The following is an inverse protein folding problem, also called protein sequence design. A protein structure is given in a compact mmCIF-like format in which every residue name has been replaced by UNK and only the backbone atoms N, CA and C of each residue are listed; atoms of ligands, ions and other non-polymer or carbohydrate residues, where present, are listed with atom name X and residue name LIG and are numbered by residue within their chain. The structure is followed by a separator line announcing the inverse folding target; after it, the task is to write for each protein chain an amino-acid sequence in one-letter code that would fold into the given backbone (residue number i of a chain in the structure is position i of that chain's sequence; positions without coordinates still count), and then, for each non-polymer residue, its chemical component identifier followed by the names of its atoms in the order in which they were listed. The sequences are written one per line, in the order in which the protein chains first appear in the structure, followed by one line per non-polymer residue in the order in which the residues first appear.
data_IF_330075929753
#
_entry.id   IF_330075929753
#
_cell.length_a   1.000
_cell.length_b   1.000
_cell.length_c   1.000
_cell.angle_alpha   90.00
_cell.angle_beta   90.00
_cell.angle_gamma   90.00
#
_symmetry.space_group_name_H-M   'P 1'
#
loop_
_entity.id
_entity.type
_entity.pdbx_description
1 polymer ?
#
# COMPACT_ATOMS: atom_id res chain seq x y z
N UNK A 1 -47.92 27.20 33.94
CA UNK A 1 -49.10 27.10 32.85
C UNK A 1 -49.05 27.47 31.52
N UNK A 2 -49.80 26.72 30.73
CA UNK A 2 -50.55 26.84 29.35
C UNK A 2 -49.43 26.99 28.26
N UNK A 3 -49.14 26.31 27.28
CA UNK A 3 -50.55 25.62 26.19
C UNK A 3 -50.58 26.94 25.35
N UNK A 4 -50.04 26.76 24.32
CA UNK A 4 -50.53 26.08 22.98
C UNK A 4 -50.83 27.30 21.60
N UNK A 5 -50.63 27.26 20.74
CA UNK A 5 -51.66 26.89 19.25
C UNK A 5 -51.31 28.37 18.38
N UNK A 6 -51.81 27.80 17.23
CA UNK A 6 -52.03 28.22 16.14
C UNK A 6 -52.27 29.36 15.39
N UNK A 7 -51.77 29.25 14.06
CA UNK A 7 -52.13 30.46 13.09
C UNK A 7 -51.37 31.33 11.75
N UNK A 8 -52.23 30.34 11.00
CA UNK A 8 -51.84 31.08 9.60
C UNK A 8 -52.60 32.54 9.49
N UNK A 9 -51.76 33.13 8.64
CA UNK A 9 -52.60 34.10 7.48
C UNK A 9 -51.64 35.27 6.94
N UNK A 10 -51.68 35.77 5.86
CA UNK A 10 -51.71 36.74 5.14
C UNK A 10 -50.48 36.52 3.77
N UNK A 11 -51.32 35.68 2.42
CA UNK A 11 -50.95 35.97 1.57
C UNK A 11 -50.79 37.45 1.16
N UNK A 12 -50.46 38.41 0.00
CA UNK A 12 -50.80 39.03 -1.02
C UNK A 12 -49.06 39.34 -2.04
N UNK A 13 -49.55 39.16 -3.15
CA UNK A 13 -49.40 40.03 -3.89
C UNK A 13 -47.97 38.91 -5.18
N UNK A 14 -47.87 38.60 -6.66
CA UNK A 14 -48.72 38.99 -7.64
C UNK A 14 -48.16 37.87 -8.56
N UNK A 15 -49.45 37.85 -9.37
CA UNK A 15 -49.26 37.35 -10.52
C UNK A 15 -49.16 37.96 -12.09
N UNK A 16 -48.12 37.47 -12.56
CA UNK A 16 -48.52 37.89 -14.66
C UNK A 16 -47.50 36.66 -14.75
N UNK A 17 -48.48 35.60 -15.56
CA UNK A 17 -48.70 35.23 -17.31
C UNK A 17 -47.59 34.74 -17.60
N UNK A 18 -47.94 33.10 -18.02
CA UNK A 18 -48.58 33.12 -19.30
C UNK A 18 -48.81 31.55 -19.66
N UNK A 19 -49.52 31.07 -19.64
CA UNK A 19 -50.18 29.74 -20.46
C UNK A 19 -49.71 29.80 -21.63
N UNK A 20 -48.90 28.31 -22.35
CA UNK A 20 -48.94 28.08 -23.63
C UNK A 20 -47.49 27.64 -24.37
N UNK A 21 -47.54 26.18 -24.42
CA UNK A 21 -47.36 25.52 -25.73
C UNK A 21 -46.24 25.01 -26.43
N UNK A 22 -45.99 23.37 -26.36
CA UNK A 22 -46.02 23.21 -27.53
C UNK A 22 -44.14 22.62 -27.28
N UNK A 23 -44.09 21.56 -27.85
CA UNK A 23 -42.95 20.29 -27.81
C UNK A 23 -42.70 20.06 -29.34
N UNK A 24 -41.03 19.89 -29.23
CA UNK A 24 -40.53 19.79 -30.47
C UNK A 24 -39.11 18.98 -30.49
N UNK A 25 -39.19 17.37 -30.73
CA UNK A 25 -38.12 16.92 -30.29
C UNK A 25 -36.80 16.78 -31.32
N UNK A 26 -35.97 15.92 -31.20
CA UNK A 26 -35.19 16.24 -32.25
C UNK A 26 -33.45 16.61 -32.40
N UNK A 27 -32.44 15.78 -32.03
CA UNK A 27 -31.73 15.72 -32.62
C UNK A 27 -30.25 16.53 -33.09
N UNK A 28 -28.99 15.69 -32.98
CA UNK A 28 -28.01 16.33 -33.85
C UNK A 28 -26.58 16.90 -32.71
N UNK A 29 -25.72 15.74 -32.71
CA UNK A 29 -24.46 16.76 -32.67
C UNK A 29 -23.44 16.37 -31.89
N UNK A 30 -22.66 15.03 -31.74
CA UNK A 30 -21.51 14.89 -30.78
C UNK A 30 -20.25 15.35 -32.13
N UNK A 31 -19.66 15.80 -30.97
CA UNK A 31 -17.76 16.10 -31.82
C UNK A 31 -16.94 16.69 -30.42
N UNK A 32 -16.17 15.60 -30.12
CA UNK A 32 -15.10 16.32 -29.71
C UNK A 32 -14.93 16.78 -28.36
N UNK A 33 -14.15 15.81 -27.49
CA UNK A 33 -13.25 16.07 -26.35
C UNK A 33 -12.78 15.21 -25.12
N UNK A 34 -12.30 14.48 -26.20
CA UNK A 34 -11.28 13.74 -25.30
C UNK A 34 -9.97 14.43 -25.33
N UNK A 35 -9.98 14.54 -23.74
CA UNK A 35 -8.29 14.56 -23.39
C UNK A 35 -8.66 14.04 -21.57
N UNK A 36 -7.85 12.81 -21.59
CA UNK A 36 -6.94 12.30 -20.66
C UNK A 36 -7.15 12.19 -18.91
N UNK A 37 -6.77 11.40 -18.84
CA UNK A 37 -5.65 10.33 -19.17
C UNK A 37 -4.50 11.22 -17.96
N UNK A 38 -4.52 11.05 -16.81
CA UNK A 38 -3.73 11.38 -15.54
C UNK A 38 -4.45 10.47 -14.50
N UNK A 39 -4.08 9.53 -14.12
CA UNK A 39 -2.55 9.21 -13.38
C UNK A 39 -3.05 9.60 -12.10
N UNK A 40 -3.08 8.49 -11.30
CA UNK A 40 -2.24 7.50 -10.40
C UNK A 40 -1.36 8.00 -9.45
N UNK A 41 -0.99 7.21 -8.52
CA UNK A 41 -0.03 7.48 -7.48
C UNK A 41 -0.34 8.06 -5.98
N UNK A 42 -1.47 8.15 -5.65
CA UNK A 42 -1.36 8.37 -3.93
C UNK A 42 -2.53 7.76 -3.57
N UNK A 43 -2.82 6.32 -3.66
CA UNK A 43 -3.30 5.51 -2.70
C UNK A 43 -3.78 4.01 -2.43
N UNK A 44 -2.15 4.00 -2.78
CA UNK A 44 -1.35 2.71 -2.40
C UNK A 44 -1.09 2.44 -0.63
N UNK A 45 -1.95 3.00 0.09
CA UNK A 45 -1.75 3.15 1.41
C UNK A 45 -2.95 2.03 2.07
N UNK A 46 -3.69 1.14 1.40
CA UNK A 46 -4.70 0.29 1.77
C UNK A 46 -3.75 -0.94 1.70
N UNK A 47 -3.45 -1.90 2.89
CA UNK A 47 -3.41 -3.45 3.08
C UNK A 47 -3.85 -3.82 1.92
N UNK A 48 -2.51 -4.29 0.70
CA UNK A 48 -2.44 -5.15 -0.56
C UNK A 48 -3.00 -6.29 0.20
N UNK A 49 -3.81 -7.27 0.27
CA UNK A 49 -4.25 -8.52 0.47
C UNK A 49 -2.80 -9.43 0.58
N UNK A 50 -3.24 -10.52 1.14
CA UNK A 50 -1.71 -11.53 1.13
C UNK A 50 -1.17 -11.84 -0.31
N UNK A 51 -0.15 -11.61 -0.59
CA UNK A 51 0.76 -11.21 -1.80
C UNK A 51 0.06 -12.60 -2.49
N UNK A 52 -0.06 -12.62 -3.90
CA UNK A 52 -0.24 -13.72 -5.04
C UNK A 52 0.48 -14.61 -4.46
N UNK A 53 2.07 -14.59 -4.46
CA UNK A 53 2.93 -15.39 -4.19
C UNK A 53 4.19 -15.11 -3.07
N UNK A 54 4.47 -16.09 -2.22
CA UNK A 54 5.73 -15.44 -1.48
C UNK A 54 6.78 -16.06 -1.61
N UNK A 55 8.22 -15.31 -1.31
CA UNK A 55 9.37 -16.17 -1.69
C UNK A 55 10.11 -16.22 -0.65
N UNK A 56 10.71 -17.51 -0.27
CA UNK A 56 11.73 -17.47 0.65
C UNK A 56 12.83 -16.72 1.13
N UNK A 57 12.75 -15.64 1.91
CA UNK A 57 13.51 -14.95 2.44
C UNK A 57 14.85 -14.59 2.87
N UNK A 58 14.63 -15.34 4.42
CA UNK A 58 15.69 -16.19 5.35
C UNK A 58 14.94 -17.18 6.26
N UNK A 59 16.63 -17.16 7.07
CA UNK A 59 15.87 -17.97 8.09
C UNK A 59 16.19 -17.01 9.84
N UNK A 60 15.34 -17.69 10.45
CA UNK A 60 15.63 -16.92 12.12
C UNK A 60 16.57 -17.46 12.43
N UNK A 61 17.25 -16.95 12.83
CA UNK A 61 18.56 -17.08 13.84
C UNK A 61 18.68 -16.90 15.00
N UNK A 62 18.11 -16.01 15.82
CA UNK A 62 17.80 -15.38 17.37
C UNK A 62 16.93 -14.23 17.88
N UNK A 63 16.28 -14.31 18.50
CA UNK A 63 15.19 -13.47 19.14
C UNK A 63 16.60 -12.28 19.80
N UNK A 64 15.83 -11.39 19.43
CA UNK A 64 16.63 -9.70 19.90
C UNK A 64 15.31 -8.94 20.64
N UNK A 65 15.13 -9.08 22.11
CA UNK A 65 13.85 -8.54 22.36
C UNK A 65 12.21 -9.05 22.18
N UNK A 66 11.85 -7.47 21.30
CA UNK A 66 10.40 -7.93 20.31
C UNK A 66 10.63 -8.18 18.87
N UNK A 67 11.83 -8.32 18.64
CA UNK A 67 12.22 -8.55 16.78
C UNK A 67 12.96 -9.81 16.79
N UNK A 68 12.92 -10.46 15.82
CA UNK A 68 13.52 -11.56 15.11
C UNK A 68 14.51 -10.84 14.35
N UNK A 69 16.08 -12.06 14.46
CA UNK A 69 16.94 -11.84 13.81
C UNK A 69 16.73 -13.07 13.05
N UNK A 70 17.20 -12.38 11.33
CA UNK A 70 16.86 -13.63 10.59
C UNK A 70 18.30 -13.25 9.60
N UNK A 71 18.87 -14.41 9.08
CA UNK A 71 19.87 -14.18 7.73
C UNK A 71 19.50 -14.29 6.27
N UNK A 72 19.48 -13.87 5.29
CA UNK A 72 18.78 -13.90 4.36
C UNK A 72 19.75 -14.41 3.28
N UNK A 73 18.09 -15.67 3.06
CA UNK A 73 18.77 -17.10 1.47
C UNK A 73 19.11 -15.91 0.30
N UNK A 74 19.25 -14.87 -0.26
CA UNK A 74 18.99 -14.37 -1.39
C UNK A 74 20.33 -13.38 -1.41
N UNK A 75 21.38 -13.80 -2.52
CA UNK A 75 22.59 -13.55 -1.81
C UNK A 75 22.48 -11.95 -3.24
N UNK A 76 21.36 -12.12 -4.06
CA UNK A 76 21.52 -10.65 -5.23
C UNK A 76 20.01 -9.62 -4.74
N UNK A 77 19.53 -10.16 -3.85
CA UNK A 77 18.16 -9.03 -3.41
C UNK A 77 18.41 -8.98 -2.27
N UNK A 78 17.67 -7.26 -1.64
CA UNK A 78 17.61 -7.15 -0.46
C UNK A 78 16.68 -6.59 -0.16
N UNK A 79 15.96 -7.08 0.84
CA UNK A 79 14.47 -6.57 1.06
C UNK A 79 14.29 -5.10 1.16
N UNK A 80 13.28 -4.44 0.95
CA UNK A 80 12.57 -3.28 1.34
C UNK A 80 12.07 -2.89 2.93
N UNK A 81 12.73 -1.93 3.34
CA UNK A 81 12.55 -1.14 5.04
C UNK A 81 10.84 -1.22 4.91
N UNK A 82 10.35 -1.83 6.26
CA UNK A 82 9.00 -1.58 5.89
C UNK A 82 7.98 -3.23 5.60
N UNK A 83 9.08 -3.76 4.74
CA UNK A 83 8.44 -4.66 3.94
C UNK A 83 7.70 -6.02 5.18
N UNK A 84 6.61 -6.55 4.63
CA UNK A 84 5.71 -7.43 5.39
C UNK A 84 6.35 -8.44 5.30
N UNK A 85 6.53 -9.54 6.54
CA UNK A 85 7.16 -10.73 6.24
C UNK A 85 5.98 -11.65 6.93
N UNK A 86 6.50 -12.80 6.26
CA UNK A 86 5.13 -13.90 6.03
C UNK A 86 5.37 -15.30 6.52
N UNK A 87 4.43 -16.16 6.96
CA UNK A 87 5.24 -17.68 6.62
C UNK A 87 4.89 -18.09 5.67
N UNK A 88 4.86 -19.50 5.38
CA UNK A 88 4.92 -20.44 4.01
C UNK A 88 3.02 -19.88 3.89
N UNK A 89 2.60 -19.78 4.79
CA UNK A 89 0.96 -19.76 4.64
C UNK A 89 0.20 -18.82 4.63
N UNK A 90 1.50 -17.61 4.24
CA UNK A 90 1.45 -16.17 3.77
C UNK A 90 0.54 -15.64 4.69
N UNK A 91 0.63 -15.99 5.74
CA UNK A 91 0.42 -15.40 6.90
C UNK A 91 1.32 -14.12 7.78
N UNK A 92 1.31 -12.82 7.92
CA UNK A 92 2.09 -11.81 7.98
C UNK A 92 2.40 -12.49 9.74
N UNK A 93 3.95 -12.41 10.14
CA UNK A 93 4.39 -12.04 11.29
C UNK A 93 4.82 -10.69 11.77
N UNK A 94 5.17 -10.04 10.75
CA UNK A 94 5.71 -8.87 10.98
C UNK A 94 6.27 -7.72 10.04
N UNK A 95 7.37 -7.12 10.14
CA UNK A 95 7.77 -6.03 8.76
C UNK A 95 9.44 -5.92 9.35
N UNK A 96 9.85 -5.71 7.74
CA UNK A 96 11.35 -5.90 7.97
C UNK A 96 11.59 -4.28 8.76
N UNK A 97 12.67 -4.17 9.78
CA UNK A 97 12.99 -2.85 10.52
C UNK A 97 14.52 -2.85 10.53
N UNK A 98 15.50 -3.38 10.32
CA UNK A 98 16.42 -3.31 10.42
C UNK A 98 17.35 -4.11 9.30
N UNK A 99 18.41 -3.63 7.84
CA UNK A 99 19.23 -4.37 7.72
C UNK A 99 20.45 -4.13 7.96
N UNK A 100 21.84 -5.03 8.29
CA UNK A 100 22.45 -5.43 8.48
C UNK A 100 23.56 -6.42 7.93
N UNK A 101 24.94 -6.33 8.38
CA UNK A 101 26.07 -7.58 8.14
C UNK A 101 26.73 -6.89 6.91
N UNK A 102 27.56 -8.07 6.53
CA UNK A 102 28.39 -7.79 5.13
C UNK A 102 27.51 -7.73 4.02
N UNK A 103 27.93 -7.48 2.65
CA UNK A 103 27.21 -7.48 1.54
C UNK A 103 27.41 -9.33 0.88
N UNK A 104 28.41 -10.46 1.29
CA UNK A 104 28.42 -11.75 1.13
C UNK A 104 27.12 -12.27 2.26
N UNK A 105 26.89 -11.85 3.15
CA UNK A 105 26.38 -11.68 4.74
C UNK A 105 25.02 -10.89 5.53
N UNK A 106 24.14 -10.91 4.35
CA UNK A 106 22.88 -10.13 5.14
C UNK A 106 22.11 -10.62 5.79
N UNK A 107 21.95 -9.78 6.79
CA UNK A 107 21.04 -9.77 7.80
C UNK A 107 20.01 -9.29 8.14
N UNK A 108 18.58 -9.28 8.72
CA UNK A 108 17.74 -8.12 8.72
C UNK A 108 16.89 -8.87 9.71
N UNK A 109 16.57 -7.92 11.14
CA UNK A 109 15.78 -7.63 11.97
C UNK A 109 14.27 -7.64 11.16
N UNK A 110 13.45 -8.44 12.25
CA UNK A 110 11.85 -8.04 11.60
C UNK A 110 11.17 -7.72 12.94
N UNK A 111 10.91 -6.57 13.08
CA UNK A 111 9.56 -6.12 14.09
C UNK A 111 8.04 -7.04 14.43
N UNK A 112 8.38 -7.58 15.11
CA UNK A 112 7.42 -8.96 15.33
C UNK A 112 5.83 -7.93 15.30
N UNK A 113 4.76 -8.51 14.49
CA UNK A 113 3.33 -8.06 14.63
C UNK A 113 2.88 -8.53 16.23
N UNK A 114 1.31 -7.97 16.14
CA UNK A 114 0.61 -8.07 17.35
C UNK A 114 -0.08 -9.31 17.26
N UNK A 115 0.55 -10.18 18.61
CA UNK A 115 0.43 -11.38 19.45
C UNK A 115 1.67 -12.40 18.61
N UNK A 116 2.99 -11.73 17.65
CA UNK A 116 3.27 -12.26 17.27
C UNK A 116 5.08 -12.61 18.88
N UNK A 117 5.06 -13.72 18.98
CA UNK A 117 7.00 -13.44 19.94
C UNK A 117 7.62 -14.47 18.88
N UNK A 118 8.95 -13.06 18.67
CA UNK A 118 9.96 -13.59 18.23
C UNK A 118 10.75 -15.10 18.72
N UNK A 119 10.24 -15.18 20.03
CA UNK A 119 10.74 -16.53 21.27
C UNK A 119 10.44 -18.14 20.85
N UNK A 120 9.25 -17.35 20.04
CA UNK A 120 7.99 -19.08 19.92
C UNK A 120 9.23 -19.36 18.57
N UNK A 121 9.92 -18.67 17.37
CA UNK A 121 10.52 -19.79 16.10
C UNK A 121 11.73 -20.31 16.90
N UNK A 122 11.77 -21.11 15.85
CA UNK A 122 13.30 -22.09 16.16
C UNK A 122 14.39 -21.84 14.90
N UNK A 123 15.52 -21.77 15.86
CA UNK A 123 16.48 -21.48 14.84
C UNK A 123 16.36 -22.15 12.97
N UNK A 124 16.50 -21.87 12.40
CA UNK A 124 16.35 -22.03 10.99
C UNK A 124 14.92 -22.17 9.99
N UNK A 125 14.28 -21.64 11.07
CA UNK A 125 12.39 -21.81 10.86
C UNK A 125 12.73 -20.47 9.64
N UNK A 126 11.76 -20.69 8.55
CA UNK A 126 12.00 -20.20 7.24
C UNK A 126 10.57 -19.06 7.52
N UNK A 127 11.45 -17.76 6.82
CA UNK A 127 10.55 -16.75 6.72
C UNK A 127 10.54 -16.26 5.12
N UNK A 128 9.22 -15.32 4.41
CA UNK A 128 9.14 -15.74 3.25
C UNK A 128 8.63 -13.87 3.15
N UNK A 129 8.62 -13.28 2.06
CA UNK A 129 8.48 -11.88 1.54
C UNK A 129 7.90 -11.87 0.27
N UNK A 130 6.89 -10.95 -0.11
CA UNK A 130 6.22 -10.51 -1.93
C UNK A 130 7.72 -10.41 -2.31
N UNK A 131 7.16 -10.78 -3.31
CA UNK A 131 8.57 -10.44 -4.46
C UNK A 131 8.43 -9.15 -5.07
N UNK A 132 7.69 -7.99 -4.90
CA UNK A 132 7.49 -6.42 -5.36
C UNK A 132 8.23 -6.25 -3.98
N UNK A 133 8.55 -6.36 -2.85
CA UNK A 133 8.99 -6.25 -1.77
C UNK A 133 10.97 -6.55 -1.75
N UNK A 134 10.88 -6.53 -2.72
CA UNK A 134 12.86 -6.51 -3.28
C UNK A 134 13.59 -5.78 -3.93
N UNK A 135 14.69 -5.53 -3.54
CA UNK A 135 15.90 -4.75 -4.36
C UNK A 135 16.83 -5.54 -4.65
N UNK A 136 17.53 -5.19 -5.93
CA UNK A 136 18.46 -5.82 -6.58
C UNK A 136 20.11 -5.34 -6.04
N UNK A 137 20.49 -6.10 -5.08
CA UNK A 137 21.42 -5.91 -4.53
C UNK A 137 22.72 -4.46 -5.15
N UNK A 138 22.91 -4.82 -6.73
CA UNK A 138 23.39 -3.82 -7.29
C UNK A 138 23.09 -2.12 -7.13
N UNK A 139 21.97 -1.82 -6.59
CA UNK A 139 21.35 -0.69 -5.84
C UNK A 139 22.52 -0.28 -5.10
N UNK A 140 23.15 -0.99 -4.00
CA UNK A 140 23.80 -0.93 -2.84
C UNK A 140 25.50 -0.75 -3.22
N UNK A 141 25.65 -0.97 -4.59
CA UNK A 141 27.21 -1.35 -4.72
C UNK A 141 27.65 -0.38 -5.50
N UNK A 142 28.99 0.40 -6.20
CA UNK A 142 29.07 1.41 -6.31
C UNK A 142 29.25 1.32 -7.75
N UNK A 143 28.30 2.32 -9.03
CA UNK A 143 28.37 2.07 -10.16
C UNK A 143 29.69 2.11 -10.69
N UNK A 144 29.84 1.09 -11.58
CA UNK A 144 31.85 1.21 -12.25
C UNK A 144 31.54 2.68 -12.97
N UNK A 145 32.61 3.28 -12.62
CA UNK A 145 32.89 4.79 -13.08
C UNK A 145 32.79 4.74 -14.71
N UNK A 146 31.94 5.99 -15.49
CA UNK A 146 32.18 5.61 -16.61
C UNK A 146 33.16 6.33 -17.10
N UNK A 147 34.01 5.79 -18.09
CA UNK A 147 34.96 6.19 -18.63
C UNK A 147 34.68 7.61 -19.31
N UNK A 148 35.48 8.92 -18.94
CA UNK A 148 34.53 9.97 -19.46
C UNK A 148 34.64 10.10 -20.68
N UNK A 149 33.22 10.45 -21.29
CA UNK A 149 33.19 10.61 -22.97
C UNK A 149 33.57 11.94 -23.46
N UNK A 150 34.90 11.72 -24.33
CA UNK A 150 35.64 12.68 -24.81
C UNK A 150 36.26 14.21 -24.12
#
# INVERSE_FOLDING_TARGET
MSRGGRGFDGGRGGGRGFDGGRGGGRGFGGRGGGRGGRGGFFGSRADAGPPDEVFEMGSFVHAVEDEMLCTSVMPDKVPYFNAPIYLQNKSVIGRVDEILGPINEVFFSVKMGEGMVASSFKKGDKVYIAGDKLLPIERFLPKPKTPGGT
#
